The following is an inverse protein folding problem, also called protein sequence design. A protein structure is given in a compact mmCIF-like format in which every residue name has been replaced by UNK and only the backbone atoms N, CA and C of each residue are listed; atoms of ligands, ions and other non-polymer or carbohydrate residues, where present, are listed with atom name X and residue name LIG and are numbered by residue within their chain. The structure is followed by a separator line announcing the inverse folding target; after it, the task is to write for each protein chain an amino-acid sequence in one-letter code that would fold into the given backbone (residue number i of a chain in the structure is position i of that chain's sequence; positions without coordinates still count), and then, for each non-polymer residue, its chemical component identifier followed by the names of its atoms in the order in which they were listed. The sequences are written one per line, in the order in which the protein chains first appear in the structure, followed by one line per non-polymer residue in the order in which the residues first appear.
data_IF_539687765382
#
_entry.id   IF_539687765382
#
_cell.length_a   1.000
_cell.length_b   1.000
_cell.length_c   1.000
_cell.angle_alpha   90.00
_cell.angle_beta   90.00
_cell.angle_gamma   90.00
#
_symmetry.space_group_name_H-M   'P 1'
#
loop_
_entity.id
_entity.type
_entity.pdbx_description
1 polymer ?
#
# COMPACT_ATOMS: atom_id res chain seq x y z
N UNK A 1 -8.62 29.66 -0.92
CA UNK A 1 -8.53 29.60 0.59
C UNK A 1 -7.37 27.89 0.59
N UNK A 2 -6.29 28.28 1.35
CA UNK A 2 -4.94 27.11 1.33
C UNK A 2 -5.57 26.53 2.31
N UNK A 3 -5.77 25.33 2.19
CA UNK A 3 -5.81 23.90 3.20
C UNK A 3 -4.23 23.81 4.02
N UNK A 4 -4.76 24.19 5.01
CA UNK A 4 -3.12 24.17 6.02
C UNK A 4 -2.97 22.66 6.30
N UNK A 5 -1.93 22.04 6.18
CA UNK A 5 -1.66 20.68 6.10
C UNK A 5 -0.35 20.55 7.44
N UNK A 6 0.09 21.88 8.04
CA UNK A 6 1.00 21.55 9.04
C UNK A 6 0.65 21.23 10.36
N UNK A 7 -0.86 20.62 10.33
CA UNK A 7 -1.15 20.80 11.93
C UNK A 7 -1.91 19.35 12.54
N UNK A 8 -1.59 18.34 11.36
CA UNK A 8 -2.02 16.93 11.91
C UNK A 8 -1.71 16.26 12.59
N UNK A 9 -0.56 16.62 13.01
CA UNK A 9 0.74 15.48 13.91
C UNK A 9 0.14 16.04 15.54
N UNK A 10 -0.97 16.73 15.78
CA UNK A 10 -0.93 16.95 17.35
C UNK A 10 -2.65 17.14 17.99
N UNK A 11 -3.30 16.53 17.67
CA UNK A 11 -4.70 16.50 18.11
C UNK A 11 -4.10 15.31 19.25
N UNK A 12 -4.28 15.34 20.54
CA UNK A 12 -4.23 14.45 21.51
C UNK A 12 -5.07 13.29 21.21
N UNK A 13 -5.00 11.95 21.06
CA UNK A 13 -5.35 10.37 20.68
C UNK A 13 -5.56 10.57 19.41
N UNK A 14 -4.85 11.15 18.33
CA UNK A 14 -4.94 10.29 16.99
C UNK A 14 -4.03 9.18 17.18
N UNK A 15 -4.75 8.21 16.47
CA UNK A 15 -3.94 6.91 16.55
C UNK A 15 -3.30 6.69 14.81
N UNK A 16 -2.01 6.38 14.95
CA UNK A 16 -1.52 5.79 13.64
C UNK A 16 -2.39 4.76 12.66
N UNK A 17 -3.13 5.14 11.74
CA UNK A 17 -4.09 4.79 10.61
C UNK A 17 -3.38 4.27 8.94
N UNK A 18 -3.64 3.48 8.69
CA UNK A 18 -3.36 3.26 7.36
C UNK A 18 -4.91 2.73 6.93
N UNK A 19 -5.08 3.69 5.36
CA UNK A 19 -6.34 3.74 4.88
C UNK A 19 -5.89 2.68 3.26
N UNK A 20 -6.21 1.63 3.31
CA UNK A 20 -5.69 0.34 1.68
C UNK A 20 -7.32 0.67 0.97
N UNK A 21 -7.10 1.82 -0.58
CA UNK A 21 -8.30 1.07 -1.46
C UNK A 21 -7.79 0.43 -2.25
N UNK A 22 -8.16 -0.88 -2.68
CA UNK A 22 -8.08 -1.72 -3.74
C UNK A 22 -9.57 -1.94 -4.21
N UNK A 23 -9.32 -2.81 -5.37
CA UNK A 23 -10.36 -3.62 -6.08
C UNK A 23 -9.84 -5.04 -5.87
N UNK A 24 -11.21 -6.22 -5.98
CA UNK A 24 -11.16 -6.93 -6.08
C UNK A 24 -10.69 -7.69 -7.15
N UNK A 25 -11.29 -7.07 -8.25
CA UNK A 25 -10.60 -7.87 -9.45
C UNK A 25 -10.60 -6.42 -10.39
N UNK A 26 -9.74 -6.64 -11.82
CA UNK A 26 -10.12 -5.74 -13.01
C UNK A 26 -11.26 -5.92 -13.96
N UNK A 27 -11.65 -5.38 -15.19
CA UNK A 27 -12.33 -5.12 -16.08
C UNK A 27 -12.15 -4.90 -17.35
N UNK A 28 -12.58 -5.76 -18.36
CA UNK A 28 -11.70 -5.28 -19.78
C UNK A 28 -12.78 -4.36 -20.29
N UNK A 29 -12.68 -3.96 -21.43
CA UNK A 29 -13.38 -2.76 -22.64
C UNK A 29 -14.74 -3.24 -23.07
N UNK A 30 -15.07 -4.71 -22.51
CA UNK A 30 -17.14 -4.82 -22.83
C UNK A 30 -17.49 -5.27 -21.27
N UNK A 31 -16.46 -5.37 -20.37
CA UNK A 31 -17.11 -5.01 -19.27
C UNK A 31 -16.95 -6.60 -18.51
N UNK A 32 -16.52 -7.40 -18.97
CA UNK A 32 -16.78 -8.79 -18.35
C UNK A 32 -15.37 -8.94 -17.44
N UNK A 33 -14.91 -9.69 -16.05
CA UNK A 33 -14.32 -9.80 -15.18
C UNK A 33 -14.21 -10.82 -14.56
N UNK A 34 -14.44 -12.15 -15.24
CA UNK A 34 -14.18 -13.40 -15.28
C UNK A 34 -12.41 -14.04 -15.01
N UNK A 35 -11.89 -13.17 -14.88
CA UNK A 35 -10.37 -13.58 -14.75
C UNK A 35 -9.38 -14.17 -16.05
N UNK A 36 -10.58 -14.13 -17.12
CA UNK A 36 -9.45 -15.06 -18.50
C UNK A 36 -8.88 -14.17 -19.19
N UNK A 37 -8.55 -12.77 -18.78
CA UNK A 37 -7.96 -11.82 -19.33
C UNK A 37 -7.02 -10.93 -18.21
N UNK A 38 -5.54 -10.14 -18.89
CA UNK A 38 -5.12 -9.23 -18.05
C UNK A 38 -5.87 -8.21 -17.24
N UNK A 39 -6.38 -7.42 -18.28
CA UNK A 39 -7.21 -6.55 -17.62
C UNK A 39 -8.63 -6.70 -16.78
N UNK A 40 -8.71 -8.23 -17.12
CA UNK A 40 -9.84 -8.63 -15.53
C UNK A 40 -9.04 -9.01 -14.58
N UNK A 41 -8.38 -9.11 -14.45
CA UNK A 41 -7.35 -10.01 -13.55
C UNK A 41 -6.03 -8.71 -12.65
N UNK A 42 -5.86 -7.72 -13.44
CA UNK A 42 -5.49 -6.37 -13.31
C UNK A 42 -6.20 -5.31 -11.94
N UNK A 43 -6.17 -5.97 -10.75
CA UNK A 43 -6.41 -4.77 -9.76
C UNK A 43 -5.81 -4.45 -8.97
N UNK A 44 -6.10 -3.04 -8.91
CA UNK A 44 -5.38 -2.12 -7.96
C UNK A 44 -5.37 -1.89 -6.92
N UNK A 45 -4.45 -1.56 -5.98
CA UNK A 45 -4.24 -1.31 -4.60
C UNK A 45 -3.27 -0.01 -4.22
N UNK A 46 -3.48 0.98 -3.27
CA UNK A 46 -2.69 1.83 -2.82
C UNK A 46 -3.23 2.01 -1.44
N UNK A 47 -1.82 2.59 -0.70
CA UNK A 47 -1.68 2.61 0.41
C UNK A 47 -1.50 4.01 0.94
N UNK A 48 -2.22 4.81 2.31
CA UNK A 48 -1.98 5.93 2.76
C UNK A 48 -1.66 5.46 4.21
N UNK A 49 -0.93 6.56 4.69
CA UNK A 49 -0.92 6.56 6.15
C UNK A 49 -0.70 7.83 6.52
N UNK A 50 -1.93 8.24 8.12
CA UNK A 50 -1.51 9.07 8.57
C UNK A 50 0.42 9.18 9.66
N UNK A 51 0.93 8.59 9.64
CA UNK A 51 2.35 8.84 10.05
C UNK A 51 2.97 9.62 8.77
N UNK A 52 3.44 10.70 9.27
CA UNK A 52 4.32 11.65 8.49
C UNK A 52 5.52 10.62 8.40
N UNK A 53 6.23 10.25 7.18
CA UNK A 53 7.21 9.58 7.03
C UNK A 53 8.30 10.75 6.61
N UNK A 54 9.48 11.37 7.44
CA UNK A 54 10.25 12.26 7.64
C UNK A 54 11.48 12.05 6.39
N UNK A 55 10.88 10.72 5.53
CA UNK A 55 12.37 10.63 4.21
C UNK A 55 11.44 11.93 3.48
N UNK A 56 12.02 12.88 2.97
CA UNK A 56 12.38 14.04 2.25
C UNK A 56 13.15 13.23 0.73
N UNK A 57 13.20 12.26 0.71
CA UNK A 57 13.51 11.57 -0.23
C UNK A 57 12.75 11.15 -1.46
N UNK A 58 11.88 11.87 -1.66
CA UNK A 58 10.77 11.89 -2.57
C UNK A 58 12.41 12.56 -3.72
N UNK A 59 12.45 11.53 -4.59
CA UNK A 59 13.48 11.91 -5.81
C UNK A 59 12.12 12.62 -6.72
N UNK A 60 12.10 14.29 -7.05
CA UNK A 60 11.57 14.87 -7.86
C UNK A 60 11.66 13.84 -9.30
N UNK A 61 10.14 12.96 -9.79
CA UNK A 61 10.55 12.80 -10.73
C UNK A 61 10.78 13.79 -11.78
N UNK A 62 12.18 14.05 -12.48
CA UNK A 62 13.10 15.14 -13.57
C UNK A 62 12.71 14.67 -14.96
N UNK A 63 11.50 14.83 -15.16
CA UNK A 63 11.55 14.47 -16.50
C UNK A 63 10.19 13.60 -17.15
N UNK A 64 9.56 14.39 -18.16
CA UNK A 64 8.20 13.77 -19.09
C UNK A 64 8.39 11.98 -19.34
N UNK A 65 8.61 11.51 -18.37
CA UNK A 65 8.53 10.25 -18.54
C UNK A 65 7.68 9.74 -17.74
N UNK A 66 6.27 9.61 -18.59
CA UNK A 66 5.28 8.47 -18.33
C UNK A 66 5.63 6.85 -17.86
N UNK A 67 6.79 6.69 -18.31
CA UNK A 67 7.57 5.31 -17.93
C UNK A 67 7.92 5.51 -16.35
N UNK A 68 8.16 6.14 -15.90
CA UNK A 68 8.84 6.40 -14.41
C UNK A 68 7.73 5.81 -13.09
N UNK A 69 6.70 5.81 -13.31
CA UNK A 69 5.68 4.86 -12.43
C UNK A 69 5.47 3.84 -12.63
N UNK A 70 6.97 2.87 -12.83
CA UNK A 70 6.67 1.11 -12.86
C UNK A 70 6.39 0.75 -10.95
N UNK A 71 4.81 0.57 -10.53
CA UNK A 71 4.96 0.02 -9.24
C UNK A 71 4.89 -1.41 -9.58
N UNK A 72 5.41 -2.11 -8.47
CA UNK A 72 5.72 -3.42 -8.38
C UNK A 72 4.48 -4.12 -8.75
N UNK A 73 4.62 -5.03 -9.55
CA UNK A 73 3.35 -6.25 -9.68
C UNK A 73 3.32 -7.09 -8.23
N UNK A 74 2.43 -7.20 -7.62
CA UNK A 74 2.20 -7.90 -6.60
C UNK A 74 0.91 -8.88 -6.84
N UNK A 75 0.14 -9.70 -5.90
CA UNK A 75 -0.45 -10.85 -5.78
C UNK A 75 -1.20 -10.39 -4.80
N UNK A 76 -2.80 -10.16 -4.73
CA UNK A 76 -3.79 -10.49 -4.05
C UNK A 76 -3.59 -11.18 -2.86
N UNK A 77 -3.29 -12.21 -2.85
CA UNK A 77 -3.13 -13.08 -1.28
C UNK A 77 -2.15 -12.49 -0.76
N UNK A 78 -1.04 -11.48 -1.65
CA UNK A 78 -0.05 -11.29 -0.47
C UNK A 78 -0.70 -9.85 0.49
N UNK A 79 -1.88 -9.78 0.36
CA UNK A 79 -2.18 -8.40 1.12
C UNK A 79 -2.79 -9.07 2.68
N UNK A 80 -2.76 -10.04 2.84
CA UNK A 80 -3.08 -10.67 4.09
C UNK A 80 -2.20 -10.57 4.84
N UNK A 81 -0.88 -11.44 4.53
CA UNK A 81 0.68 -11.11 5.69
C UNK A 81 1.19 -9.89 5.68
N UNK A 82 0.94 -9.40 4.67
CA UNK A 82 1.20 -7.36 4.98
C UNK A 82 0.53 -6.65 5.07
N UNK A 83 -1.11 -6.94 5.66
CA UNK A 83 -1.99 -6.20 6.58
C UNK A 83 -1.68 -7.07 7.93
N UNK A 84 -1.28 -7.79 8.03
CA UNK A 84 -1.03 -8.59 9.38
C UNK A 84 0.44 -8.05 9.69
N UNK A 85 1.08 -7.78 9.45
CA UNK A 85 2.31 -7.28 9.43
C UNK A 85 2.47 -5.76 10.21
N UNK A 86 1.55 -4.94 9.72
CA UNK A 86 1.19 -4.06 9.69
C UNK A 86 0.18 -2.98 10.97
N UNK A 87 -0.53 -3.93 11.15
CA UNK A 87 -0.92 -4.30 12.54
C UNK A 87 -0.40 -4.80 13.54
N UNK A 88 0.49 -5.26 13.32
CA UNK A 88 1.09 -5.88 14.20
C UNK A 88 0.13 -7.28 15.37
N UNK A 89 -0.67 -7.74 14.50
CA UNK A 89 -1.01 -9.37 14.47
C UNK A 89 -0.59 -10.35 14.01
N UNK A 90 -0.58 -11.73 14.26
CA UNK A 90 -0.20 -12.89 13.89
C UNK A 90 -0.69 -13.10 12.00
N UNK A 91 0.13 -13.46 11.26
CA UNK A 91 -0.13 -13.92 9.87
C UNK A 91 -0.68 -15.38 9.92
N UNK A 92 -2.09 -15.53 9.06
CA UNK A 92 -2.91 -16.36 9.38
C UNK A 92 -1.71 -17.59 8.96
N UNK A 93 -1.98 -18.90 9.85
CA UNK A 93 -1.36 -19.94 9.88
C UNK A 93 -1.20 -20.58 7.74
N UNK A 94 -2.57 -20.64 7.49
CA UNK A 94 -2.82 -21.10 6.09
C UNK A 94 -2.57 -20.54 5.06
N UNK A 95 -1.49 -18.84 5.38
CA UNK A 95 -1.36 -17.79 4.38
C UNK A 95 -0.79 -18.45 2.99
N UNK A 96 -0.90 -18.51 1.69
CA UNK A 96 -0.04 -18.71 1.02
C UNK A 96 0.68 -17.71 0.24
N UNK A 97 0.15 -16.52 0.51
CA UNK A 97 0.78 -15.09 -0.32
C UNK A 97 2.04 -14.57 1.00
N UNK A 98 2.99 -13.73 0.01
CA UNK A 98 4.14 -12.85 1.09
C UNK A 98 4.14 -11.46 1.63
N UNK A 99 4.67 -11.19 2.49
CA UNK A 99 5.06 -9.78 2.50
C UNK A 99 5.42 -9.34 1.54
N UNK A 100 4.34 -7.80 1.20
CA UNK A 100 4.77 -6.55 0.09
C UNK A 100 6.11 -6.17 1.06
N UNK A 101 7.07 -5.86 0.30
CA UNK A 101 8.17 -5.43 0.99
C UNK A 101 8.57 -4.14 0.92
N UNK A 102 7.79 -3.03 -0.17
CA UNK A 102 8.01 -1.86 -0.61
C UNK A 102 6.78 -1.23 0.67
N UNK A 103 5.73 -1.76 0.78
CA UNK A 103 4.88 -1.26 2.02
C UNK A 103 5.44 -0.69 3.64
N UNK A 104 6.03 -2.10 3.62
CA UNK A 104 6.65 -2.07 5.08
C UNK A 104 7.54 -0.59 5.10
N UNK A 105 8.49 -0.82 4.10
CA UNK A 105 9.38 -0.01 3.71
C UNK A 105 9.01 1.75 3.90
N UNK A 106 7.61 1.72 3.15
CA UNK A 106 7.28 3.20 3.32
C UNK A 106 6.25 4.07 4.16
N UNK A 107 5.86 2.47 5.10
CA UNK A 107 5.10 2.66 6.30
C UNK A 107 5.67 2.78 7.48
N UNK A 108 6.97 2.82 7.44
CA UNK A 108 8.18 2.90 8.81
C UNK A 108 7.21 2.19 9.84
N UNK A 109 7.17 1.31 9.53
CA UNK A 109 6.48 0.50 10.78
C UNK A 109 7.76 -0.03 11.49
N UNK A 110 7.86 0.09 13.11
CA UNK A 110 8.69 -0.04 13.48
C UNK A 110 9.17 -1.25 13.48
N UNK A 111 10.81 -1.81 13.14
CA UNK A 111 11.21 -2.68 13.25
C UNK A 111 11.08 -4.38 14.34
N UNK A 112 9.62 -4.29 14.15
CA UNK A 112 8.82 -5.55 15.19
C UNK A 112 9.41 -6.92 14.48
N UNK A 113 9.57 -7.13 12.82
CA UNK A 113 10.27 -8.11 12.19
C UNK A 113 11.42 -8.17 12.75
N UNK A 114 12.57 -7.28 13.20
CA UNK A 114 14.07 -7.75 13.82
C UNK A 114 13.55 -9.09 15.59
N UNK A 115 12.62 -9.37 15.43
CA UNK A 115 12.45 -10.69 16.64
C UNK A 115 11.68 -11.90 16.48
N UNK A 116 11.07 -11.40 14.89
CA UNK A 116 10.63 -12.77 14.56
C UNK A 116 11.77 -13.42 13.92
#
# INVERSE_FOLDING_TARGET
EKIDLSNRNSQPGSKPTILVVCSDHGMNSGGNHGGASDPETDATAIFFTSRHDQHDGRQEASGDDAEALQFPVVWQVDMAPTLASLLNVEVPMNNIGKIIPTVLDHMNVPDYLSSL
#
